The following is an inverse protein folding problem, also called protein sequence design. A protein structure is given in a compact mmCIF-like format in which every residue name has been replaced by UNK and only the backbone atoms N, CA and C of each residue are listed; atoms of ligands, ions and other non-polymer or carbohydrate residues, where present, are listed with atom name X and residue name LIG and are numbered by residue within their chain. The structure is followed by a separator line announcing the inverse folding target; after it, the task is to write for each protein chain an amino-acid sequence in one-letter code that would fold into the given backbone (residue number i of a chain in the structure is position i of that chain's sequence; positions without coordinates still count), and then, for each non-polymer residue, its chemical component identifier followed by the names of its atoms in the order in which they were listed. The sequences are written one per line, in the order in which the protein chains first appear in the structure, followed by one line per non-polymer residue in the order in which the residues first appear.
data_IF_324636469935
#
_entry.id   IF_324636469935
#
_cell.length_a   1.000
_cell.length_b   1.000
_cell.length_c   1.000
_cell.angle_alpha   90.00
_cell.angle_beta   90.00
_cell.angle_gamma   90.00
#
_symmetry.space_group_name_H-M   'P 1'
#
loop_
_entity.id
_entity.type
_entity.pdbx_description
1 polymer ?
#
# COMPACT_ATOMS: atom_id res chain seq x y z
N UNK A 1 -34.64 -4.26 21.42
CA UNK A 1 -33.64 -5.14 22.63
C UNK A 1 -32.90 -4.74 22.99
N UNK A 2 -32.59 -4.99 24.57
CA UNK A 2 -31.58 -4.43 24.82
C UNK A 2 -29.84 -5.28 24.38
N UNK A 3 -29.38 -4.26 23.83
CA UNK A 3 -27.73 -4.66 22.87
C UNK A 3 -26.66 -3.93 22.80
N UNK A 4 -25.70 -4.34 22.94
CA UNK A 4 -24.34 -3.50 22.61
C UNK A 4 -24.68 -2.80 21.58
N UNK A 5 -24.01 -1.45 21.45
CA UNK A 5 -24.09 -0.31 20.41
C UNK A 5 -22.99 0.78 20.47
N UNK A 6 -22.71 1.23 19.51
CA UNK A 6 -21.59 1.92 19.88
C UNK A 6 -22.28 3.78 20.14
N UNK A 7 -21.72 4.51 21.26
CA UNK A 7 -22.04 5.73 21.39
C UNK A 7 -20.55 6.50 21.16
N UNK A 8 -20.86 7.43 20.93
CA UNK A 8 -19.80 8.38 20.29
C UNK A 8 -20.19 9.76 21.34
N UNK A 9 -18.66 10.20 21.80
CA UNK A 9 -18.50 11.63 23.04
C UNK A 9 -18.69 12.64 21.76
N UNK A 10 -19.97 13.90 21.55
CA UNK A 10 -19.14 14.67 20.59
C UNK A 10 -18.65 15.83 21.07
N UNK A 11 -17.91 15.73 22.20
CA UNK A 11 -17.34 17.29 22.62
C UNK A 11 -15.83 16.35 22.85
N UNK A 12 -15.43 15.25 22.38
CA UNK A 12 -14.16 14.76 22.56
C UNK A 12 -14.56 14.67 20.55
N UNK A 13 -15.26 14.31 19.75
CA UNK A 13 -14.73 14.10 18.65
C UNK A 13 -14.27 15.44 17.88
N UNK A 14 -12.86 15.20 17.38
CA UNK A 14 -12.76 16.50 15.95
C UNK A 14 -12.54 16.17 14.83
N UNK A 15 -13.97 15.33 14.66
CA UNK A 15 -13.86 15.02 12.73
C UNK A 15 -12.90 13.92 11.97
N UNK A 16 -12.02 13.22 12.76
CA UNK A 16 -11.00 13.07 11.65
C UNK A 16 -11.56 11.65 10.66
N UNK A 17 -12.63 11.26 11.31
CA UNK A 17 -13.04 10.49 10.06
C UNK A 17 -12.57 8.89 10.52
N UNK A 18 -11.76 9.31 11.08
CA UNK A 18 -11.06 7.18 11.18
C UNK A 18 -12.01 6.37 11.55
N UNK A 19 -13.12 6.31 12.43
CA UNK A 19 -13.76 5.70 12.96
C UNK A 19 -14.80 4.95 11.51
N UNK A 20 -15.01 6.19 10.72
CA UNK A 20 -16.09 5.59 9.49
C UNK A 20 -15.51 4.79 8.43
N UNK A 21 -14.30 4.94 8.66
CA UNK A 21 -13.37 3.81 7.76
C UNK A 21 -13.58 2.46 8.06
N UNK A 22 -13.31 2.55 9.26
CA UNK A 22 -13.67 1.44 10.44
C UNK A 22 -14.65 0.53 10.62
N UNK A 23 -16.10 0.90 10.05
CA UNK A 23 -17.39 0.50 10.32
C UNK A 23 -17.75 -0.12 8.94
N UNK A 24 -18.06 -1.59 9.05
CA UNK A 24 -18.05 -2.17 7.63
C UNK A 24 -19.24 -2.22 7.02
N UNK A 25 -20.24 -2.08 8.06
CA UNK A 25 -21.68 -1.50 8.57
C UNK A 25 -22.26 -0.65 7.82
N UNK A 26 -20.94 0.64 7.58
CA UNK A 26 -21.39 1.94 6.79
C UNK A 26 -22.10 2.71 8.27
N UNK A 27 -22.56 2.24 9.65
CA UNK A 27 -23.29 2.55 10.80
C UNK A 27 -23.06 3.89 11.35
N UNK A 28 -21.50 4.73 10.49
CA UNK A 28 -20.80 6.03 11.50
C UNK A 28 -20.76 6.43 9.93
N UNK A 29 -21.32 7.66 10.22
CA UNK A 29 -20.79 8.51 9.22
C UNK A 29 -20.50 10.41 10.11
N UNK A 30 -19.77 10.96 8.99
CA UNK A 30 -19.56 12.59 9.40
C UNK A 30 -21.06 12.94 8.95
N UNK A 31 -21.40 13.95 10.10
CA UNK A 31 -22.51 14.70 9.84
C UNK A 31 -21.90 15.99 10.67
N UNK A 32 -21.97 17.06 10.00
CA UNK A 32 -21.21 18.45 10.62
C UNK A 32 -20.10 18.60 11.46
N UNK A 33 -19.17 17.69 10.29
CA UNK A 33 -17.95 17.55 10.71
C UNK A 33 -17.77 16.78 11.69
N UNK A 34 -18.57 16.23 12.99
CA UNK A 34 -18.18 15.20 13.96
C UNK A 34 -18.67 13.30 13.48
N UNK A 35 -18.11 12.74 13.68
CA UNK A 35 -18.67 11.19 13.66
C UNK A 35 -20.03 10.83 14.03
N UNK A 36 -21.11 10.83 13.54
CA UNK A 36 -22.45 10.46 14.02
C UNK A 36 -22.90 9.02 13.62
N UNK A 37 -23.88 8.08 14.72
CA UNK A 37 -23.96 6.81 14.13
C UNK A 37 -25.49 7.36 13.46
N UNK A 38 -25.76 7.28 12.13
CA UNK A 38 -26.63 7.42 11.16
C UNK A 38 -27.81 6.42 11.77
N UNK A 39 -27.62 5.03 12.22
CA UNK A 39 -28.79 4.59 12.49
C UNK A 39 -27.64 3.47 13.11
N UNK A 40 -28.94 3.07 14.61
CA UNK A 40 -28.51 1.67 15.29
C UNK A 40 -28.93 0.55 14.68
N UNK A 41 -29.81 0.59 14.05
CA UNK A 41 -30.48 -0.69 12.97
C UNK A 41 -28.87 -1.24 12.49
N UNK A 42 -27.95 -0.43 12.07
CA UNK A 42 -26.48 -0.76 11.07
C UNK A 42 -25.54 -0.86 12.36
N UNK A 43 -25.16 -0.85 13.13
CA UNK A 43 -24.39 -1.11 14.19
C UNK A 43 -24.57 -2.18 14.69
N UNK A 44 -23.51 -3.13 14.15
CA UNK A 44 -23.32 -5.31 14.70
C UNK A 44 -22.73 -5.16 16.14
N UNK A 45 -22.63 -3.56 16.77
CA UNK A 45 -21.92 -3.58 18.42
C UNK A 45 -20.16 -4.70 18.21
N UNK A 46 -19.78 -4.52 16.95
CA UNK A 46 -18.56 -5.56 17.31
C UNK A 46 -17.44 -4.47 18.00
N UNK A 47 -17.41 -2.86 17.33
CA UNK A 47 -16.64 -2.17 18.38
C UNK A 47 -15.14 -2.30 17.18
N UNK A 48 -15.41 -2.42 16.32
CA UNK A 48 -14.32 -2.16 15.29
C UNK A 48 -13.82 -0.95 14.98
N UNK A 49 -14.81 0.14 15.69
CA UNK A 49 -14.49 1.77 15.48
C UNK A 49 -13.34 2.29 16.59
N UNK A 50 -13.48 1.34 18.14
CA UNK A 50 -12.94 1.89 18.74
C UNK A 50 -11.88 1.97 19.23
N UNK A 51 -10.70 1.32 19.26
CA UNK A 51 -9.08 1.30 18.62
C UNK A 51 -9.02 2.40 17.65
N UNK A 52 -9.64 3.40 16.58
CA UNK A 52 -9.33 4.08 15.73
C UNK A 52 -9.66 5.46 16.15
N UNK A 53 -9.81 5.60 17.56
CA UNK A 53 -10.21 6.91 17.40
C UNK A 53 -9.33 7.52 18.57
N UNK A 54 -8.58 8.47 18.12
CA UNK A 54 -7.35 9.01 18.83
C UNK A 54 -7.72 9.76 20.06
N UNK A 55 -9.19 10.20 20.50
CA UNK A 55 -9.34 10.85 21.69
C UNK A 55 -9.94 10.44 22.19
N UNK A 56 -10.35 8.87 21.85
CA UNK A 56 -11.63 7.78 23.05
C UNK A 56 -12.57 8.17 22.87
N UNK A 57 -13.24 8.82 22.40
CA UNK A 57 -14.52 9.35 21.75
C UNK A 57 -15.72 8.29 21.69
N UNK A 58 -15.35 7.08 21.16
CA UNK A 58 -16.52 6.19 21.07
C UNK A 58 -16.07 5.16 22.33
N UNK A 59 -17.46 4.57 22.43
CA UNK A 59 -17.80 4.05 23.81
C UNK A 59 -18.78 2.77 23.08
N UNK A 60 -18.57 1.49 23.79
CA UNK A 60 -19.40 0.31 23.41
C UNK A 60 -20.54 0.25 24.84
N UNK A 61 -21.91 0.90 24.43
CA UNK A 61 -23.03 1.09 25.63
C UNK A 61 -23.65 -0.27 25.57
N UNK A 62 -24.43 -1.12 26.32
CA UNK A 62 -25.45 -1.57 26.52
C UNK A 62 -26.79 -0.99 26.60
N UNK A 63 -28.06 -0.90 25.91
CA UNK A 63 -28.65 0.34 25.51
C UNK A 63 -30.08 -0.68 24.78
N UNK A 64 -31.39 -0.19 24.70
CA UNK A 64 -32.62 -0.21 24.37
C UNK A 64 -32.14 0.10 22.48
N UNK A 65 -32.25 -0.90 21.76
CA UNK A 65 -31.91 -0.53 20.12
C UNK A 65 -32.60 -1.42 19.59
N UNK A 66 -32.96 -1.09 18.17
CA UNK A 66 -33.47 -1.87 16.83
C UNK A 66 -32.47 -3.00 17.00
N UNK A 67 -32.83 -3.74 16.51
CA UNK A 67 -31.81 -5.50 16.53
C UNK A 67 -31.23 -4.71 15.03
N UNK A 68 -30.42 -5.30 14.98
CA UNK A 68 -29.43 -4.89 13.71
C UNK A 68 -29.64 -5.97 12.87
N UNK A 69 -30.02 -5.23 11.47
CA UNK A 69 -30.63 -5.29 10.19
C UNK A 69 -29.44 -5.70 9.21
N UNK A 70 -28.68 -6.97 8.59
CA UNK A 70 -27.83 -7.08 7.88
C UNK A 70 -28.11 -6.32 6.61
N UNK A 71 -29.14 -6.29 6.34
CA UNK A 71 -30.06 -5.81 4.70
C UNK A 71 -30.30 -4.65 4.60
N UNK A 72 -30.13 -4.13 6.04
CA UNK A 72 -30.01 -2.68 6.02
C UNK A 72 -28.87 -1.84 6.14
N UNK A 73 -27.86 -2.74 6.65
CA UNK A 73 -26.37 -2.22 6.77
C UNK A 73 -26.24 -1.83 5.11
N UNK A 74 -25.31 -0.62 5.06
CA UNK A 74 -25.03 0.28 3.82
C UNK A 74 -23.99 -0.76 4.16
N UNK A 75 -23.53 -1.92 3.68
CA UNK A 75 -22.32 -3.21 2.91
C UNK A 75 -22.32 -2.03 1.61
N UNK A 76 -21.88 -0.83 1.73
CA UNK A 76 -20.72 -0.69 0.83
C UNK A 76 -19.89 -1.52 0.79
N UNK A 77 -20.27 -2.61 -0.09
CA UNK A 77 -19.06 -2.84 -1.26
C UNK A 77 -18.53 -1.54 -1.62
N UNK A 78 -16.91 -1.97 -0.94
CA UNK A 78 -16.42 -1.14 -1.22
C UNK A 78 -16.06 -1.60 -2.83
N UNK A 79 -16.70 -0.72 -3.67
CA UNK A 79 -16.76 -0.31 -5.05
C UNK A 79 -15.12 -0.11 -4.82
N UNK A 80 -14.55 -1.12 -5.25
CA UNK A 80 -13.52 -0.83 -6.09
C UNK A 80 -13.02 0.16 -6.59
N UNK A 81 -12.22 1.13 -5.92
CA UNK A 81 -11.57 2.38 -6.09
C UNK A 81 -12.82 3.57 -6.03
N UNK A 82 -12.53 4.50 -5.21
CA UNK A 82 -12.48 5.73 -5.53
C UNK A 82 -11.98 6.04 -6.35
N UNK A 83 -11.67 5.71 -7.76
CA UNK A 83 -12.03 6.43 -8.97
C UNK A 83 -12.79 7.40 -9.12
N UNK A 84 -12.27 8.76 -8.29
CA UNK A 84 -12.61 9.88 -8.63
C UNK A 84 -11.97 9.63 -9.82
N UNK A 85 -12.80 9.33 -11.07
CA UNK A 85 -12.37 9.49 -12.50
C UNK A 85 -12.72 11.05 -12.58
N UNK A 86 -11.31 12.01 -11.90
CA UNK A 86 -10.59 13.06 -12.29
C UNK A 86 -10.30 12.47 -13.84
N UNK A 87 -10.91 13.68 -14.52
CA UNK A 87 -11.05 13.38 -15.80
C UNK A 87 -9.49 12.68 -16.94
N UNK A 88 -8.16 13.39 -15.77
CA UNK A 88 -7.23 12.51 -15.71
C UNK A 88 -6.79 11.89 -14.76
N UNK A 89 -6.56 10.86 -14.40
CA UNK A 89 -6.70 10.25 -13.49
C UNK A 89 -5.44 11.00 -11.87
N UNK A 90 -5.19 10.54 -10.75
CA UNK A 90 -4.09 11.19 -9.93
C UNK A 90 -2.75 10.88 -10.59
N UNK A 91 -2.53 12.43 -10.36
CA UNK A 91 -1.12 12.79 -10.77
C UNK A 91 0.32 11.36 -10.75
N UNK A 92 -0.31 11.15 -9.57
CA UNK A 92 1.17 9.93 -8.82
C UNK A 92 0.55 8.75 -9.15
N UNK A 93 -0.33 8.45 -10.04
CA UNK A 93 -0.47 7.40 -10.78
C UNK A 93 0.21 7.22 -12.46
N UNK A 94 0.24 8.47 -12.54
CA UNK A 94 0.60 8.63 -14.23
C UNK A 94 1.69 7.98 -14.29
N UNK A 95 1.76 7.03 -15.43
CA UNK A 95 3.10 6.13 -16.04
C UNK A 95 3.85 7.52 -16.32
N UNK A 96 5.10 7.13 -16.06
CA UNK A 96 5.81 8.38 -16.78
C UNK A 96 7.83 7.43 -16.85
N UNK A 97 8.07 7.86 -18.14
CA UNK A 97 9.81 7.19 -18.07
C UNK A 97 10.44 8.86 -18.48
N UNK A 98 11.21 8.65 -17.42
CA UNK A 98 12.11 9.69 -17.31
C UNK A 98 13.64 9.51 -17.68
N UNK A 99 13.45 10.50 -19.22
CA UNK A 99 14.94 10.35 -19.52
C UNK A 99 15.68 10.83 -19.09
N UNK A 100 16.88 10.11 -18.89
CA UNK A 100 18.10 10.96 -18.21
C UNK A 100 19.47 10.40 -19.13
N UNK A 101 20.35 11.68 -19.33
CA UNK A 101 21.61 11.60 -19.87
C UNK A 101 22.42 10.69 -18.95
N UNK A 102 23.53 9.66 -19.08
CA UNK A 102 25.18 9.79 -18.38
C UNK A 102 25.78 10.66 -18.14
N UNK A 103 25.41 11.52 -17.39
CA UNK A 103 26.31 12.13 -16.11
C UNK A 103 27.81 11.41 -16.03
N UNK A 104 28.84 12.54 -16.50
CA UNK A 104 29.77 11.81 -15.66
C UNK A 104 30.14 12.11 -14.43
N UNK A 105 31.20 10.92 -13.67
CA UNK A 105 31.39 11.31 -12.41
C UNK A 105 31.78 12.70 -11.89
N UNK A 106 31.03 13.70 -12.10
CA UNK A 106 31.39 14.92 -11.06
C UNK A 106 31.63 15.41 -9.74
N UNK A 107 32.34 15.40 -8.72
CA UNK A 107 32.74 15.43 -8.04
C UNK A 107 31.96 16.95 -7.50
N UNK A 108 30.17 16.69 -5.95
CA UNK A 108 29.81 17.48 -5.59
C UNK A 108 28.18 17.26 -5.18
N UNK A 109 27.48 16.21 -6.04
CA UNK A 109 26.32 15.82 -5.80
C UNK A 109 25.70 14.40 -6.70
N UNK A 110 24.94 13.42 -6.21
CA UNK A 110 24.98 12.24 -6.84
C UNK A 110 23.87 12.81 -7.55
N UNK A 111 23.53 12.30 -8.92
CA UNK A 111 22.36 12.41 -9.87
C UNK A 111 21.72 11.74 -9.31
N UNK A 112 20.21 11.46 -9.23
CA UNK A 112 18.85 10.67 -9.36
C UNK A 112 19.30 9.75 -10.40
N UNK A 113 19.14 8.60 -10.33
CA UNK A 113 19.12 7.36 -11.01
C UNK A 113 17.67 6.42 -11.52
N UNK A 114 16.80 7.64 -10.87
CA UNK A 114 15.46 6.93 -11.30
C UNK A 114 15.01 7.31 -12.57
N UNK A 115 14.30 6.12 -13.31
CA UNK A 115 14.31 6.21 -14.66
C UNK A 115 12.40 6.32 -14.57
N UNK A 116 11.78 6.07 -13.93
CA UNK A 116 10.39 5.77 -14.08
C UNK A 116 9.85 6.82 -12.94
N UNK A 117 8.01 7.01 -13.09
CA UNK A 117 7.20 7.19 -12.19
C UNK A 117 6.11 6.48 -12.60
N UNK A 118 4.94 6.03 -11.55
CA UNK A 118 5.40 5.92 -10.04
C UNK A 118 6.40 4.75 -9.93
N UNK A 119 6.69 4.85 -8.54
CA UNK A 119 7.22 3.46 -8.00
C UNK A 119 6.94 2.39 -6.87
N UNK A 120 6.39 2.67 -6.29
CA UNK A 120 5.14 1.83 -5.65
C UNK A 120 4.62 0.96 -6.06
N UNK A 121 4.86 -0.79 -6.01
CA UNK A 121 4.16 -1.72 -6.33
C UNK A 121 2.40 -1.57 -6.29
N UNK A 122 1.73 -0.90 -5.32
CA UNK A 122 0.56 -0.63 -5.06
C UNK A 122 -0.12 0.72 -6.33
N UNK A 123 0.77 1.23 -7.08
CA UNK A 123 0.19 2.48 -7.82
C UNK A 123 1.14 2.07 -9.62
N UNK A 124 2.21 0.78 -9.72
CA UNK A 124 2.46 0.61 -10.95
C UNK A 124 1.75 0.32 -11.68
N UNK A 125 1.86 0.38 -13.35
CA UNK A 125 1.06 -0.40 -14.18
C UNK A 125 1.82 -1.17 -14.48
N UNK A 126 1.18 -3.11 -14.67
CA UNK A 126 2.35 -4.17 -14.85
C UNK A 126 2.77 -4.07 -16.20
N UNK A 127 2.09 -3.68 -17.10
CA UNK A 127 2.96 -3.32 -18.96
C UNK A 127 3.21 -1.86 -19.38
N UNK A 128 3.37 -0.92 -18.17
CA UNK A 128 4.11 0.43 -18.35
C UNK A 128 5.49 0.03 -19.09
N UNK A 129 5.88 0.74 -20.25
CA UNK A 129 7.12 0.46 -21.35
C UNK A 129 7.86 0.75 -20.06
N UNK A 130 8.67 1.29 -19.34
CA UNK A 130 9.88 0.83 -18.72
C UNK A 130 10.36 -0.22 -17.97
N UNK A 131 8.98 -1.28 -18.00
CA UNK A 131 9.13 -2.69 -17.72
C UNK A 131 9.81 -3.43 -18.95
N UNK A 132 9.54 -3.17 -19.86
CA UNK A 132 9.99 -4.05 -21.23
C UNK A 132 11.66 -3.79 -21.15
N UNK A 133 11.85 -5.43 -21.15
CA UNK A 133 13.54 -5.87 -21.94
C UNK A 133 14.46 -5.11 -19.99
N UNK A 134 13.60 -5.09 -18.99
CA UNK A 134 14.20 -4.43 -17.97
C UNK A 134 15.03 -4.97 -17.09
N UNK A 135 15.48 -4.40 -16.12
CA UNK A 135 15.89 -5.07 -14.92
C UNK A 135 15.40 -4.73 -14.25
N UNK A 136 14.64 -5.73 -13.53
CA UNK A 136 13.55 -5.01 -12.29
C UNK A 136 14.39 -5.03 -10.70
N UNK A 137 14.24 -4.13 -10.21
CA UNK A 137 14.42 -4.18 -8.69
C UNK A 137 12.74 -3.79 -7.90
N UNK A 138 12.90 -4.99 -7.02
CA UNK A 138 11.56 -5.11 -6.16
C UNK A 138 12.49 -4.66 -4.54
N UNK A 139 12.24 -3.26 -4.08
CA UNK A 139 12.63 -3.05 -3.11
C UNK A 139 12.07 -2.47 -1.82
N UNK A 140 12.27 -3.12 -0.85
CA UNK A 140 12.02 -3.02 0.14
C UNK A 140 11.89 -0.82 1.27
N UNK A 141 11.00 -0.64 1.01
CA UNK A 141 10.77 0.69 1.50
C UNK A 141 12.27 1.07 2.27
N UNK A 142 12.47 0.71 3.50
CA UNK A 142 13.96 1.18 4.64
C UNK A 142 14.85 0.98 3.82
N UNK A 143 15.02 0.15 2.68
CA UNK A 143 16.46 -0.12 1.88
C UNK A 143 16.34 1.47 1.60
N UNK A 144 15.49 2.13 1.00
CA UNK A 144 16.20 3.15 0.31
C UNK A 144 17.05 4.51 1.24
N UNK A 145 16.13 4.66 2.66
CA UNK A 145 16.75 5.69 3.82
C UNK A 145 18.52 4.84 4.22
N UNK A 146 18.29 3.40 4.40
CA UNK A 146 19.38 2.75 5.01
C UNK A 146 20.47 2.83 4.53
N UNK A 147 20.64 2.38 3.56
CA UNK A 147 21.46 1.92 2.12
C UNK A 147 22.38 3.36 1.37
N UNK A 148 23.38 3.81 2.11
CA UNK A 148 23.61 5.21 1.00
C UNK A 148 24.01 4.80 -0.33
N UNK A 149 24.43 3.84 -0.77
CA UNK A 149 24.97 3.54 -2.22
C UNK A 149 23.55 3.23 -2.64
N UNK A 150 22.27 3.58 -2.77
CA UNK A 150 21.11 2.95 -3.37
C UNK A 150 20.97 3.28 -4.40
N UNK A 151 20.84 4.60 -4.62
CA UNK A 151 20.90 5.26 -6.08
C UNK A 151 22.04 4.37 -7.12
N UNK A 152 22.79 4.40 -6.90
CA UNK A 152 24.12 4.47 -7.37
C UNK A 152 24.45 2.29 -7.78
N UNK A 153 24.28 1.67 -6.81
CA UNK A 153 23.84 0.56 -7.10
C UNK A 153 22.89 -0.09 -6.92
N UNK A 154 21.71 -0.14 -6.34
CA UNK A 154 20.53 -0.54 -6.58
C UNK A 154 19.70 -0.21 -7.40
N UNK A 155 19.46 1.33 -7.97
CA UNK A 155 18.42 2.20 -8.88
C UNK A 155 18.91 2.16 -10.20
N UNK A 156 20.50 2.68 -10.15
CA UNK A 156 20.70 2.62 -11.62
C UNK A 156 20.59 1.42 -12.34
N UNK A 157 20.30 1.80 -13.91
CA UNK A 157 19.80 0.83 -15.11
C UNK A 157 18.62 -0.10 -14.63
N UNK A 158 17.74 0.18 -13.79
CA UNK A 158 17.08 -0.85 -13.57
C UNK A 158 15.48 -0.16 -13.20
N UNK A 159 14.72 -0.58 -13.64
CA UNK A 159 13.21 -0.44 -13.11
C UNK A 159 12.77 -0.80 -11.74
N UNK A 160 12.22 0.11 -11.09
CA UNK A 160 11.88 -0.34 -9.11
C UNK A 160 10.37 -0.50 -8.97
N UNK A 161 10.16 -1.51 -8.35
CA UNK A 161 9.17 -1.55 -7.36
C UNK A 161 9.07 -1.40 -6.15
N UNK A 162 8.60 -0.50 -5.16
CA UNK A 162 8.71 -0.94 -4.03
C UNK A 162 7.40 -1.26 -3.11
N UNK A 163 7.81 -1.97 -1.97
CA UNK A 163 6.81 -2.75 -1.35
C UNK A 163 7.12 -3.21 -0.19
N UNK A 164 6.48 -2.88 1.02
CA UNK A 164 6.45 -3.11 2.56
C UNK A 164 5.43 -4.43 2.86
N UNK A 165 6.08 -5.49 2.97
CA UNK A 165 5.13 -6.55 3.43
C UNK A 165 4.36 -6.46 4.73
N UNK A 166 4.95 -5.58 5.91
CA UNK A 166 4.71 -4.73 6.98
C UNK A 166 3.53 -3.91 7.20
N UNK A 167 3.84 -2.86 5.99
CA UNK A 167 2.77 -1.70 5.93
C UNK A 167 1.57 -1.62 5.00
N UNK A 168 2.60 -2.39 3.58
CA UNK A 168 1.19 -2.14 2.75
C UNK A 168 0.22 -3.49 3.32
N UNK A 169 -1.18 -3.37 2.60
CA UNK A 169 -1.76 -4.80 1.76
C UNK A 169 -1.75 -5.31 0.79
N UNK A 170 -0.99 -6.34 1.21
CA UNK A 170 -0.36 -7.32 -0.05
C UNK A 170 -1.12 -7.97 -0.87
N UNK A 171 -2.70 -7.73 -0.79
CA UNK A 171 -3.21 -8.71 -1.67
C UNK A 171 -3.44 -8.10 -3.01
N UNK A 172 -3.12 -8.98 -3.84
CA UNK A 172 -2.97 -9.04 -5.31
C UNK A 172 -1.80 -8.47 -5.29
N UNK A 173 -0.54 -8.30 -5.02
CA UNK A 173 0.77 -8.43 -5.24
C UNK A 173 1.39 -9.44 -6.23
N UNK A 174 1.06 -10.35 -5.71
CA UNK A 174 1.67 -11.63 -6.60
C UNK A 174 1.24 -12.05 -8.08
N UNK A 175 -0.18 -11.74 -8.15
CA UNK A 175 -0.71 -11.33 -9.20
C UNK A 175 -0.03 -10.35 -10.41
N UNK A 176 0.41 -8.63 -9.14
CA UNK A 176 0.91 -7.86 -10.12
C UNK A 176 2.35 -8.01 -10.29
N UNK A 177 3.16 -8.06 -9.63
CA UNK A 177 4.76 -8.82 -9.92
C UNK A 177 4.13 -9.90 -10.94
N UNK A 178 3.23 -11.05 -11.15
CA UNK A 178 3.26 -12.09 -12.33
C UNK A 178 2.79 -11.29 -13.65
N UNK A 179 2.11 -10.19 -13.89
CA UNK A 179 1.70 -9.77 -14.78
C UNK A 179 2.72 -8.58 -15.03
N UNK A 180 3.72 -8.18 -14.41
CA UNK A 180 4.98 -7.55 -14.45
C UNK A 180 6.16 -8.51 -15.39
N UNK A 181 6.39 -9.70 -14.83
CA UNK A 181 7.05 -10.42 -14.92
C UNK A 181 6.92 -11.21 -16.57
N UNK A 182 5.48 -11.87 -16.61
CA UNK A 182 5.14 -12.16 -17.29
C UNK A 182 5.24 -11.07 -19.27
N UNK A 183 4.67 -10.30 -19.37
CA UNK A 183 4.17 -9.27 -20.34
C UNK A 183 5.33 -8.60 -20.76
N UNK A 184 6.79 -8.23 -20.01
CA UNK A 184 8.20 -7.82 -20.16
C UNK A 184 9.12 -8.00 -20.41
N UNK A 185 9.33 -9.51 -20.36
CA UNK A 185 10.54 -9.99 -20.63
C UNK A 185 11.84 -9.58 -20.11
N UNK A 186 12.04 -9.38 -18.69
CA UNK A 186 12.55 -9.21 -17.73
C UNK A 186 13.84 -10.04 -18.00
N UNK A 187 15.17 -8.95 -17.83
CA UNK A 187 16.80 -9.57 -17.63
C UNK A 187 16.86 -10.14 -16.44
N UNK A 188 16.49 -9.58 -15.54
CA UNK A 188 16.52 -9.82 -14.18
C UNK A 188 15.84 -9.38 -12.82
N UNK A 189 15.64 -10.20 -12.07
CA UNK A 189 15.31 -9.66 -10.68
C UNK A 189 16.04 -9.76 -9.78
N UNK A 190 16.12 -8.17 -9.36
CA UNK A 190 16.67 -8.10 -8.01
C UNK A 190 16.06 -8.25 -6.85
N UNK A 191 15.92 -8.24 -5.51
CA UNK A 191 14.98 -7.92 -4.15
C UNK A 191 16.20 -7.45 -3.64
N UNK A 192 15.60 -6.24 -2.96
CA UNK A 192 16.89 -5.35 -1.89
C UNK A 192 15.62 -5.56 -0.73
N UNK A 193 15.80 -6.52 0.10
CA UNK A 193 15.32 -6.02 1.52
C UNK A 193 16.44 -5.42 2.82
N UNK A 194 15.69 -5.19 4.18
CA UNK A 194 16.43 -5.28 5.03
C UNK A 194 16.32 -6.49 5.72
N UNK A 195 17.30 -7.03 6.95
CA UNK A 195 17.95 -8.18 7.50
C UNK A 195 16.79 -8.21 8.03
N UNK A 196 15.65 -7.71 8.67
CA UNK A 196 15.10 -7.94 9.85
C UNK A 196 13.90 -9.21 9.16
N UNK A 197 13.06 -9.69 10.12
CA UNK A 197 12.32 -10.83 9.34
C UNK A 197 10.89 -10.25 8.76
N UNK A 198 10.63 -8.89 8.89
CA UNK A 198 9.30 -8.31 8.68
C UNK A 198 9.18 -8.20 6.85
N UNK A 199 10.64 -7.93 6.06
CA UNK A 199 11.04 -8.07 4.82
C UNK A 199 11.18 -9.24 4.46
N UNK A 200 11.55 -10.26 5.02
CA UNK A 200 11.51 -11.40 4.41
C UNK A 200 10.49 -11.84 3.92
N UNK A 201 9.17 -11.05 3.66
CA UNK A 201 7.80 -11.65 2.84
C UNK A 201 8.07 -10.85 1.76
N UNK A 202 9.12 -9.95 0.91
CA UNK A 202 9.02 -9.68 0.16
C UNK A 202 9.25 -10.26 -1.44
N UNK A 203 10.71 -11.20 -0.38
CA UNK A 203 10.94 -12.41 -1.58
C UNK A 203 10.17 -13.50 -2.15
N UNK A 204 9.44 -14.01 -0.65
CA UNK A 204 8.48 -15.00 -1.04
C UNK A 204 7.75 -14.48 -2.13
N UNK A 205 6.92 -13.14 -2.13
CA UNK A 205 5.78 -12.61 -2.97
C UNK A 205 6.84 -12.85 -4.47
N UNK A 206 7.67 -11.97 -4.49
CA UNK A 206 8.82 -12.61 -5.98
C UNK A 206 8.84 -13.87 -6.13
N UNK A 207 9.18 -15.00 -5.22
CA UNK A 207 8.93 -16.01 -5.34
C UNK A 207 8.15 -16.72 -6.13
N UNK A 208 7.14 -16.45 -5.74
CA UNK A 208 5.70 -16.95 -5.82
C UNK A 208 4.89 -15.94 -7.51
N UNK A 209 5.53 -14.92 -7.66
CA UNK A 209 4.74 -14.55 -8.70
C UNK A 209 6.21 -14.71 -9.65
N UNK A 210 7.37 -15.24 -10.14
CA UNK A 210 7.83 -16.14 -10.73
C UNK A 210 7.03 -17.53 -11.42
N UNK A 211 6.94 -18.29 -10.42
CA UNK A 211 6.23 -19.37 -10.34
C UNK A 211 4.99 -19.44 -10.72
N UNK A 212 4.41 -18.49 -10.34
CA UNK A 212 2.91 -18.24 -11.40
C UNK A 212 3.31 -17.72 -12.66
N UNK A 213 4.01 -16.68 -13.14
CA UNK A 213 4.04 -16.37 -14.74
C UNK A 213 5.19 -17.28 -15.41
N UNK A 214 5.31 -18.54 -14.58
CA UNK A 214 5.72 -19.91 -15.44
C UNK A 214 7.24 -19.72 -16.20
N UNK A 215 8.01 -18.27 -15.82
CA UNK A 215 8.97 -17.91 -16.35
C UNK A 215 10.31 -18.07 -15.08
N UNK A 216 11.01 -18.36 -16.09
CA UNK A 216 12.90 -18.28 -15.61
C UNK A 216 13.51 -17.12 -15.61
N UNK A 217 13.42 -16.34 -14.57
CA UNK A 217 14.10 -14.87 -14.58
C UNK A 217 15.01 -14.78 -13.78
N UNK A 218 16.42 -14.64 -14.10
CA UNK A 218 17.86 -14.64 -12.95
C UNK A 218 17.20 -13.94 -11.27
N UNK A 219 17.05 -14.31 -10.48
CA UNK A 219 17.14 -13.73 -9.38
C UNK A 219 17.91 -13.59 -8.22
N UNK A 220 18.38 -12.51 -7.72
CA UNK A 220 19.09 -12.00 -6.64
C UNK A 220 18.98 -11.51 -5.49
N UNK A 221 18.65 -11.82 -3.94
CA UNK A 221 18.93 -11.32 -3.21
C UNK A 221 19.94 -10.30 -2.94
N UNK A 222 19.57 -9.11 -1.95
CA UNK A 222 20.05 -8.14 -1.58
C UNK A 222 19.86 -7.93 -0.03
N UNK A 223 20.49 -7.77 0.59
CA UNK A 223 20.14 -7.80 2.34
C UNK A 223 21.19 -6.82 2.51
N UNK A 224 20.57 -5.93 3.34
CA UNK A 224 20.74 -4.46 4.07
C UNK A 224 20.70 -4.84 5.37
N UNK A 225 21.90 -4.67 5.76
CA UNK A 225 21.93 -4.30 7.57
C UNK A 225 21.05 -3.10 8.11
N UNK A 226 20.89 -3.20 9.41
CA UNK A 226 20.17 -2.50 10.12
C UNK A 226 20.79 -1.14 10.30
N UNK A 227 22.25 -1.30 10.36
CA UNK A 227 23.14 -0.54 10.01
C UNK A 227 23.67 -0.17 8.40
N UNK A 228 22.63 -0.29 7.48
CA UNK A 228 22.93 0.14 6.41
C UNK A 228 24.39 -0.77 5.49
N UNK A 229 24.99 -1.79 5.51
CA UNK A 229 25.76 -2.44 4.93
C UNK A 229 25.26 -3.70 4.68
N UNK A 230 25.61 -3.91 3.65
CA UNK A 230 24.96 -4.93 2.68
C UNK A 230 25.69 -6.56 2.89
N UNK A 231 24.62 -7.66 3.09
CA UNK A 231 25.07 -9.00 3.70
C UNK A 231 25.63 -9.50 2.37
#
# INVERSE_FOLDING_TARGET
MKRKVIQIDQDKCIGCGLCTNACMQGAIQLVDGKATLVSESYCDGLGMCLPQCPMDAIQLVEKEAPSFDPSRSNIKLKATAATTTMACGCPSTHTRVIDREEEPEAGGSQPSRLRQWPIQLHLVNPTAPYFKDANLLVCADCVMAAYGDFQEKLVKGRAIAIACPKLDNTQGYVEKLAQIIAHNNLKTIVVARMEVPCCGGIVVLVKRALEMAGQEVPLREVVISVDGKVK
#
